data_IF_425048537820
#
_entry.id   IF_425048537820
#
_cell.length_a   1.000
_cell.length_b   1.000
_cell.length_c   1.000
_cell.angle_alpha   90.00
_cell.angle_beta   90.00
_cell.angle_gamma   90.00
#
_symmetry.space_group_name_H-M   'P 1'
#
loop_
_entity.id
_entity.type
_entity.pdbx_description
1 polymer ?
#
# COMPACT_ATOMS: atom_id res chain seq x y z
N UNK A 1 -32.11 55.82 36.99
CA UNK A 1 -31.30 55.90 36.00
C UNK A 1 -31.14 54.45 35.69
N UNK A 2 -31.25 53.51 34.47
CA UNK A 2 -30.69 52.70 34.23
C UNK A 2 -29.38 51.86 34.35
N UNK A 3 -29.11 50.90 35.10
CA UNK A 3 -27.83 50.07 34.93
C UNK A 3 -28.53 48.41 33.88
N UNK A 4 -27.91 48.39 32.95
CA UNK A 4 -27.89 47.35 31.89
C UNK A 4 -27.60 46.07 32.53
N UNK A 5 -28.21 45.13 32.01
CA UNK A 5 -27.86 43.99 31.86
C UNK A 5 -26.56 43.77 31.54
N UNK A 6 -25.67 42.63 32.41
CA UNK A 6 -24.60 41.86 31.82
C UNK A 6 -24.86 39.93 31.65
N UNK A 7 -25.31 39.74 30.39
CA UNK A 7 -24.67 38.57 30.23
C UNK A 7 -23.71 38.14 29.19
N UNK A 8 -22.88 38.18 29.65
CA UNK A 8 -21.52 37.17 29.01
C UNK A 8 -21.53 36.12 28.68
N UNK A 9 -21.57 35.17 27.93
CA UNK A 9 -21.86 34.08 27.34
C UNK A 9 -20.26 33.31 27.85
N UNK A 10 -20.03 32.05 28.34
CA UNK A 10 -19.02 31.20 28.35
C UNK A 10 -19.57 30.28 27.59
N UNK A 11 -19.34 30.44 26.08
CA UNK A 11 -19.65 28.86 25.46
C UNK A 11 -18.20 28.59 24.75
N UNK A 12 -17.10 28.28 25.45
CA UNK A 12 -15.79 27.90 24.76
C UNK A 12 -15.32 26.32 25.52
N UNK A 13 -16.15 25.42 25.03
CA UNK A 13 -15.61 23.71 25.80
C UNK A 13 -16.10 23.08 24.25
N UNK A 14 -15.54 23.13 23.23
CA UNK A 14 -15.38 21.77 21.77
C UNK A 14 -14.25 22.33 21.29
N UNK A 15 -13.28 22.24 21.85
CA UNK A 15 -12.54 21.88 21.00
C UNK A 15 -12.16 20.57 20.28
N UNK A 16 -12.80 20.55 19.51
CA UNK A 16 -13.05 18.64 19.28
C UNK A 16 -11.78 18.46 18.58
N UNK A 17 -10.67 17.92 20.10
CA UNK A 17 -9.66 16.94 19.09
C UNK A 17 -10.26 15.82 18.00
N UNK A 18 -9.97 16.43 17.13
CA UNK A 18 -9.39 15.34 15.79
C UNK A 18 -8.33 14.53 15.72
N UNK A 19 -8.67 13.85 16.75
CA UNK A 19 -7.64 12.44 16.61
C UNK A 19 -7.84 11.98 15.02
N UNK A 20 -7.09 12.24 13.97
CA UNK A 20 -6.74 11.76 12.84
C UNK A 20 -6.45 10.31 13.56
N UNK A 21 -7.81 9.13 13.72
CA UNK A 21 -7.35 7.71 13.42
C UNK A 21 -6.70 7.76 12.13
N UNK A 22 -5.04 7.29 12.60
CA UNK A 22 -4.27 6.88 11.02
C UNK A 22 -5.07 5.71 10.46
N UNK A 23 -5.35 5.87 8.67
CA UNK A 23 -6.25 5.27 8.28
C UNK A 23 -5.01 3.80 8.38
N UNK A 24 -5.41 2.97 9.55
CA UNK A 24 -5.12 1.36 9.17
C UNK A 24 -5.46 0.10 8.54
N UNK A 25 -4.79 -0.63 7.77
CA UNK A 25 -5.46 -1.12 6.64
C UNK A 25 -5.49 -2.45 7.45
N UNK A 26 -6.87 -3.48 7.39
CA UNK A 26 -6.47 -4.62 7.97
C UNK A 26 -5.24 -5.63 6.81
N UNK A 27 -5.00 -6.21 7.64
CA UNK A 27 -4.04 -7.29 7.02
C UNK A 27 -5.80 -8.73 6.45
N UNK A 28 -5.69 -9.03 5.49
CA UNK A 28 -6.73 -9.91 4.55
C UNK A 28 -5.92 -11.49 4.25
N UNK A 29 -4.82 -10.89 4.38
CA UNK A 29 -4.22 -12.47 3.82
C UNK A 29 -4.87 -13.50 4.40
N UNK A 30 -4.66 -13.31 5.76
CA UNK A 30 -5.43 -15.37 6.41
C UNK A 30 -6.98 -15.26 6.20
N UNK A 31 -7.88 -14.26 5.56
CA UNK A 31 -9.39 -14.47 5.05
C UNK A 31 -9.47 -15.55 3.55
N UNK A 32 -8.76 -15.38 3.04
CA UNK A 32 -8.35 -15.73 1.92
C UNK A 32 -7.76 -17.43 1.68
N UNK A 33 -6.68 -17.98 2.72
CA UNK A 33 -6.10 -18.82 2.89
C UNK A 33 -4.89 -18.62 1.97
N UNK A 34 -4.25 -17.33 1.60
CA UNK A 34 -3.25 -16.74 0.75
C UNK A 34 -2.23 -16.71 1.17
N UNK A 35 -1.47 -17.03 2.67
CA UNK A 35 -0.24 -16.67 3.44
C UNK A 35 0.57 -18.28 2.91
N UNK A 36 1.58 -17.35 2.58
CA UNK A 36 2.89 -17.68 1.76
C UNK A 36 2.59 -18.21 0.15
N UNK A 37 1.27 -18.20 0.14
CA UNK A 37 1.16 -18.30 -2.15
C UNK A 37 2.49 -17.63 -2.10
N UNK A 38 3.14 -17.93 -3.07
CA UNK A 38 4.29 -17.92 -4.18
C UNK A 38 3.72 -16.99 -5.36
N UNK A 39 3.84 -15.63 -5.24
CA UNK A 39 3.53 -14.84 -6.95
C UNK A 39 4.27 -15.20 -7.78
N UNK A 40 3.76 -15.39 -8.95
CA UNK A 40 3.95 -15.87 -10.09
C UNK A 40 4.18 -14.98 -11.24
N UNK A 41 3.49 -13.38 -11.18
CA UNK A 41 3.69 -12.73 -11.59
C UNK A 41 4.72 -11.49 -11.67
N UNK A 42 5.81 -11.87 -12.49
CA UNK A 42 6.69 -10.85 -12.64
C UNK A 42 6.76 -9.27 -12.02
N UNK A 43 5.38 -8.55 -12.55
CA UNK A 43 4.78 -7.78 -12.35
C UNK A 43 4.82 -7.25 -10.83
N UNK A 44 3.97 -7.87 -10.28
CA UNK A 44 4.08 -7.60 -8.96
C UNK A 44 5.30 -8.31 -7.94
N UNK A 45 6.07 -9.28 -8.22
CA UNK A 45 7.21 -9.81 -7.66
C UNK A 45 7.92 -10.62 -8.23
N UNK A 46 9.36 -9.80 -8.08
CA UNK A 46 10.31 -10.85 -8.35
C UNK A 46 11.48 -11.29 -7.73
N UNK A 47 12.11 -12.82 -7.30
CA UNK A 47 12.86 -13.42 -6.42
C UNK A 47 13.60 -12.34 -6.16
N UNK A 48 14.35 -11.74 -5.10
CA UNK A 48 15.22 -11.05 -4.80
C UNK A 48 16.20 -11.95 -3.95
N UNK A 49 17.94 -11.20 -3.38
CA UNK A 49 18.22 -11.75 -2.46
C UNK A 49 17.60 -11.68 -1.13
N UNK A 50 18.33 -12.70 -0.41
CA UNK A 50 17.82 -12.66 1.24
C UNK A 50 18.06 -11.03 1.69
N UNK A 51 17.15 -10.32 2.66
CA UNK A 51 17.23 -9.07 3.38
C UNK A 51 16.08 -8.01 2.58
N UNK A 52 15.45 -8.42 1.33
CA UNK A 52 14.12 -7.65 0.90
C UNK A 52 13.23 -8.03 1.10
N UNK A 53 12.08 -7.05 1.36
CA UNK A 53 10.49 -7.50 0.99
C UNK A 53 10.24 -6.41 -0.50
N UNK A 54 9.25 -7.17 -0.75
CA UNK A 54 8.41 -6.00 -2.47
C UNK A 54 7.30 -5.47 -1.68
N UNK A 55 7.43 -4.19 -2.17
CA UNK A 55 5.47 -3.72 -1.48
C UNK A 55 5.05 -3.25 -3.09
N UNK A 56 4.02 -4.11 -3.25
CA UNK A 56 3.33 -4.33 -4.53
C UNK A 56 2.07 -3.47 -4.45
N UNK A 57 1.17 -2.57 -5.80
CA UNK A 57 -0.03 -2.54 -5.66
C UNK A 57 -0.54 -3.07 -7.43
N UNK A 58 -1.48 -3.38 -7.11
CA UNK A 58 -2.27 -3.66 -8.64
C UNK A 58 -3.54 -2.28 -8.50
N UNK A 59 -3.23 -1.75 -9.74
CA UNK A 59 -4.65 -1.12 -10.28
C UNK A 59 -5.29 -1.31 -11.31
N UNK A 60 -6.95 -1.42 -11.33
CA UNK A 60 -7.71 -1.84 -12.14
C UNK A 60 -8.85 -0.85 -12.55
N UNK A 61 -9.05 -1.00 -13.10
CA UNK A 61 -9.76 -0.22 -13.92
C UNK A 61 -11.00 -1.15 -15.49
N UNK A 62 -11.41 -2.35 -14.81
CA UNK A 62 -12.66 -2.91 -15.21
C UNK A 62 -13.97 -3.47 -14.20
N UNK A 63 -15.03 -2.91 -14.46
CA UNK A 63 -15.71 -3.05 -13.70
C UNK A 63 -16.48 -4.57 -13.45
N UNK A 64 -15.48 -5.75 -13.28
CA UNK A 64 -16.01 -6.96 -13.06
C UNK A 64 -14.48 -7.63 -12.40
N UNK A 65 -14.42 -8.31 -11.38
CA UNK A 65 -13.30 -8.86 -10.85
C UNK A 65 -12.89 -10.48 -11.70
N UNK A 66 -11.93 -10.25 -11.79
CA UNK A 66 -11.17 -11.89 -12.72
C UNK A 66 -11.14 -12.96 -11.46
N UNK A 67 -11.56 -14.32 -11.15
CA UNK A 67 -11.44 -15.33 -10.37
C UNK A 67 -10.25 -16.06 -10.94
N UNK A 68 -9.15 -16.18 -10.52
CA UNK A 68 -7.86 -16.87 -10.96
C UNK A 68 -7.17 -17.04 -9.49
N UNK A 69 -6.72 -18.05 -9.16
CA UNK A 69 -6.32 -18.43 -7.91
C UNK A 69 -4.25 -18.80 -8.53
N UNK A 70 -4.37 -17.66 -9.75
CA UNK A 70 -3.02 -16.95 -9.50
C UNK A 70 -2.37 -15.87 -9.24
N UNK A 71 -3.85 -14.93 -9.01
CA UNK A 71 -3.45 -13.42 -8.80
C UNK A 71 -4.08 -13.27 -7.57
N UNK A 72 -2.75 -12.85 -6.73
CA UNK A 72 -3.41 -12.56 -4.87
C UNK A 72 -4.08 -11.43 -5.00
N UNK A 73 -4.88 -10.95 -5.65
CA UNK A 73 -5.63 -9.84 -5.84
C UNK A 73 -7.12 -10.01 -6.50
N UNK A 74 -7.03 -11.55 -6.96
CA UNK A 74 -8.07 -12.12 -7.07
C UNK A 74 -9.55 -12.28 -6.39
N UNK A 75 -10.42 -11.28 -6.38
CA UNK A 75 -11.77 -10.70 -5.14
C UNK A 75 -11.74 -9.06 -4.52
N UNK A 76 -10.50 -8.66 -5.07
CA UNK A 76 -10.30 -7.27 -4.60
C UNK A 76 -11.54 -6.35 -5.34
N UNK A 77 -12.45 -5.91 -4.65
CA UNK A 77 -13.37 -4.81 -5.02
C UNK A 77 -13.38 -3.52 -4.96
N UNK A 78 -12.26 -3.69 -6.14
CA UNK A 78 -11.70 -2.18 -5.59
C UNK A 78 -11.05 -1.92 -6.97
N UNK A 79 -10.88 -0.20 -7.28
CA UNK A 79 -9.46 -0.06 -8.43
C UNK A 79 -8.15 -0.36 -8.30
N UNK A 80 -7.73 -0.61 -6.75
CA UNK A 80 -6.65 -0.74 -6.19
C UNK A 80 -6.57 -1.53 -5.02
N UNK A 81 -5.45 -2.50 -4.72
CA UNK A 81 -4.94 -3.73 -4.02
C UNK A 81 -3.22 -2.94 -3.43
N UNK A 82 -3.03 -3.69 -2.41
CA UNK A 82 -1.40 -3.67 -2.14
C UNK A 82 -1.36 -5.30 -2.00
N UNK A 83 0.01 -5.58 -1.40
CA UNK A 83 0.76 -6.47 -0.97
C UNK A 83 1.88 -6.64 -0.65
N UNK A 84 2.48 -7.67 0.19
CA UNK A 84 3.86 -7.22 0.47
C UNK A 84 4.13 -8.79 0.75
N UNK A 85 5.32 -9.35 -0.32
CA UNK A 85 5.77 -10.23 -0.17
C UNK A 85 7.53 -9.86 0.31
N UNK A 86 7.79 -11.59 0.18
CA UNK A 86 8.81 -11.80 0.98
C UNK A 86 9.77 -11.98 -0.72
N UNK A 87 11.02 -12.27 -0.33
CA UNK A 87 12.61 -12.44 -1.44
C UNK A 87 12.50 -13.43 -2.30
N UNK A 88 11.20 -14.89 -1.60
CA UNK A 88 10.94 -15.57 -2.57
C UNK A 88 9.42 -15.61 -3.16
N UNK A 89 9.03 -14.00 -2.98
CA UNK A 89 7.70 -13.35 -3.85
C UNK A 89 6.57 -14.63 -2.91
N UNK A 90 7.24 -14.97 -1.37
CA UNK A 90 5.66 -15.73 -1.02
C UNK A 90 4.73 -14.37 -0.05
N UNK A 91 3.74 -14.44 -0.39
CA UNK A 91 2.52 -13.05 0.01
C UNK A 91 2.40 -13.52 1.46
N UNK A 92 2.81 -12.03 2.11
CA UNK A 92 2.71 -11.90 3.59
C UNK A 92 1.95 -11.10 4.14
N UNK A 93 1.06 -10.05 3.24
CA UNK A 93 0.30 -9.00 3.39
C UNK A 93 -0.53 -9.22 2.24
N UNK A 94 -2.29 -9.27 2.67
CA UNK A 94 -2.75 -8.59 1.63
C UNK A 94 -3.81 -7.09 1.67
N UNK A 95 -3.47 -6.19 1.27
CA UNK A 95 -4.54 -4.87 1.85
C UNK A 95 -5.69 -4.73 0.33
N UNK A 96 -6.79 -4.06 0.90
CA UNK A 96 -7.86 -3.89 0.00
C UNK A 96 -8.66 -2.43 0.67
N UNK A 97 -8.18 -0.96 -0.07
CA UNK A 97 -9.05 -0.40 0.67
C UNK A 97 -9.98 -0.25 0.35
N UNK A 98 -10.56 -0.56 -0.29
CA UNK A 98 -11.81 -0.57 -1.35
C UNK A 98 -12.94 -1.45 -0.60
N UNK A 99 -12.29 -2.80 -0.08
CA UNK A 99 -13.07 -3.94 0.53
C UNK A 99 -13.38 -3.27 2.10
N UNK A 100 -14.75 -3.41 2.42
CA UNK A 100 -15.27 -3.50 3.74
C UNK A 100 -15.02 -1.54 4.58
N UNK A 101 -15.40 -1.22 3.21
CA UNK A 101 -15.37 0.20 3.54
C UNK A 101 -13.97 0.94 4.08
N UNK A 102 -13.11 0.28 4.17
CA UNK A 102 -11.70 0.69 5.23
C UNK A 102 -10.87 1.79 3.97
N UNK A 103 -11.55 2.40 3.30
CA UNK A 103 -10.97 3.43 2.73
C UNK A 103 -10.99 4.66 3.49
N UNK A 104 -10.17 5.01 4.57
CA UNK A 104 -10.38 6.01 5.28
C UNK A 104 -9.25 7.23 4.55
N UNK A 105 -8.63 6.47 3.84
CA UNK A 105 -7.81 8.18 2.84
C UNK A 105 -6.33 7.98 3.15
N UNK A 106 -5.33 8.42 2.32
CA UNK A 106 -4.17 8.33 2.72
C UNK A 106 -3.74 9.66 3.59
N UNK A 107 -2.69 8.76 4.94
CA UNK A 107 -1.74 7.70 5.07
C UNK A 107 -2.57 6.78 5.03
N UNK A 108 -2.23 5.81 4.24
CA UNK A 108 -2.35 3.89 4.70
C UNK A 108 -1.37 3.50 5.48
N UNK A 109 -1.60 3.07 6.38
CA UNK A 109 -0.97 2.77 7.42
C UNK A 109 -0.86 0.84 7.49
N UNK A 110 0.52 0.06 7.53
CA UNK A 110 -0.07 -1.50 7.34
C UNK A 110 1.13 -1.54 8.84
N UNK A 111 0.53 -2.50 9.94
CA UNK A 111 1.20 -2.84 11.01
C UNK A 111 1.42 -4.49 10.95
N UNK A 112 2.61 -4.69 10.91
CA UNK A 112 2.55 -6.16 11.11
C UNK A 112 3.26 -6.84 11.85
N UNK A 113 3.53 -7.94 12.25
CA UNK A 113 4.14 -8.85 13.39
C UNK A 113 5.46 -8.87 12.03
N UNK A 114 5.16 -9.57 10.82
CA UNK A 114 6.88 -9.57 10.42
C UNK A 114 7.89 -8.64 9.85
N UNK A 115 6.62 -7.07 9.76
CA UNK A 115 7.72 -5.97 9.54
C UNK A 115 8.46 -5.40 10.97
N UNK A 116 9.53 -5.18 11.19
CA UNK A 116 10.12 -4.41 11.66
C UNK A 116 9.70 -3.13 12.40
N UNK A 117 9.41 -2.63 11.33
CA UNK A 117 9.11 -1.14 11.26
C UNK A 117 7.50 -0.80 10.06
N UNK A 118 6.75 0.02 11.29
CA UNK A 118 5.47 0.10 10.52
C UNK A 118 5.50 0.81 8.77
N UNK A 119 4.72 0.51 7.66
CA UNK A 119 4.99 0.82 6.42
C UNK A 119 3.64 1.64 6.17
N UNK A 120 4.34 2.56 5.66
CA UNK A 120 3.27 4.05 5.73
C UNK A 120 2.93 4.80 4.13
N UNK A 121 1.70 4.38 3.63
CA UNK A 121 1.62 5.13 1.86
C UNK A 121 1.40 5.85 2.20
N UNK A 122 2.07 7.21 1.64
CA UNK A 122 2.04 8.52 1.82
C UNK A 122 1.15 9.01 0.77
N UNK A 123 1.52 9.14 -0.63
CA UNK A 123 1.12 9.59 -1.46
C UNK A 123 0.97 7.97 -2.55
N UNK A 124 -0.17 8.27 -3.55
CA UNK A 124 -0.42 7.24 -4.57
C UNK A 124 -1.60 7.83 -5.46
N UNK A 125 -1.47 7.59 -6.95
CA UNK A 125 -2.61 7.59 -8.17
C UNK A 125 -2.71 6.02 -8.10
N UNK A 126 -4.17 6.09 -8.32
CA UNK A 126 -4.62 4.63 -8.81
C UNK A 126 -5.30 4.79 -9.97
N UNK A 127 -5.11 5.95 -10.74
CA UNK A 127 -5.82 5.90 -12.21
C UNK A 127 -4.41 5.21 -13.08
N UNK A 128 -5.58 4.54 -13.89
CA UNK A 128 -4.63 3.22 -14.90
C UNK A 128 -3.98 4.05 -15.88
N UNK A 129 -2.38 4.09 -16.25
CA UNK A 129 -1.93 4.16 -16.89
C UNK A 129 -0.95 5.68 -16.43
N UNK A 130 -1.34 5.99 -15.37
CA UNK A 130 -1.09 6.74 -14.63
C UNK A 130 -0.33 6.34 -12.98
N UNK A 131 0.02 4.83 -12.66
CA UNK A 131 -0.19 4.74 -11.57
C UNK A 131 1.05 5.11 -10.66
N UNK A 132 1.02 5.58 -9.38
CA UNK A 132 2.34 5.63 -8.85
C UNK A 132 1.81 5.27 -7.21
N UNK A 133 2.95 4.89 -6.49
CA UNK A 133 2.82 5.37 -4.98
C UNK A 133 3.81 5.48 -4.30
N UNK A 134 3.98 6.17 -3.13
CA UNK A 134 5.15 6.33 -2.17
C UNK A 134 4.99 6.33 -0.83
N UNK A 135 5.22 5.40 -0.45
CA UNK A 135 5.78 5.15 1.34
C UNK A 135 7.14 5.20 1.69
N UNK A 136 6.92 5.37 3.12
CA UNK A 136 8.04 5.05 4.54
C UNK A 136 7.62 3.78 5.14
N UNK A 137 9.22 3.53 4.96
CA UNK A 137 9.50 2.23 6.22
C UNK A 137 10.64 2.42 6.89
N UNK A 138 10.84 2.48 8.22
CA UNK A 138 12.11 2.70 8.62
C UNK A 138 12.68 3.95 8.59
N UNK A 139 13.85 3.86 7.90
CA UNK A 139 14.88 5.22 7.84
C UNK A 139 14.52 5.76 6.30
N UNK A 140 13.67 4.82 5.56
CA UNK A 140 13.52 5.15 4.05
C UNK A 140 12.46 5.63 3.82
N UNK A 141 12.58 6.13 2.43
CA UNK A 141 10.90 6.81 1.68
C UNK A 141 11.35 6.08 0.04
N UNK A 142 10.63 5.35 -0.21
CA UNK A 142 10.71 4.52 -1.49
C UNK A 142 9.22 5.09 -2.54
N UNK A 143 9.56 4.76 -3.57
CA UNK A 143 8.60 5.75 -4.80
C UNK A 143 9.20 5.22 -6.05
N UNK A 144 8.08 4.75 -6.99
CA UNK A 144 8.31 4.65 -8.47
C UNK A 144 9.16 5.67 -8.79
N UNK A 145 9.96 5.01 -9.85
CA UNK A 145 11.33 5.62 -10.22
C UNK A 145 12.65 5.86 -9.66
N UNK A 146 12.42 5.64 -8.33
CA UNK A 146 13.70 5.22 -7.49
C UNK A 146 13.81 4.07 -6.85
N UNK A 147 14.96 3.89 -6.16
CA UNK A 147 14.73 2.89 -5.02
C UNK A 147 14.33 1.41 -5.60
N UNK A 148 14.34 0.75 -6.70
CA UNK A 148 14.08 -0.15 -7.76
C UNK A 148 12.29 -0.30 -7.63
N UNK A 149 12.19 0.92 -7.80
CA UNK A 149 10.61 0.64 -7.81
C UNK A 149 9.98 0.89 -9.39
N UNK A 150 9.11 -0.32 -9.61
CA UNK A 150 8.44 0.12 -11.05
C UNK A 150 7.12 -0.12 -11.30
N UNK A 151 6.66 0.43 -12.29
CA UNK A 151 5.57 0.48 -13.12
C UNK A 151 5.14 -0.08 -14.70
N UNK A 152 4.13 -1.08 -14.62
CA UNK A 152 4.51 -1.80 -15.61
C UNK A 152 2.72 -1.97 -15.92
N UNK A 153 1.66 -1.01 -16.96
CA UNK A 153 0.55 -0.84 -17.35
C UNK A 153 0.60 -2.23 -18.10
N UNK A 154 -0.50 -3.25 -18.22
CA UNK A 154 -1.04 -4.27 -18.65
C UNK A 154 -2.82 -4.05 -19.05
N UNK A 155 -2.97 -4.00 -20.39
CA UNK A 155 -3.96 -3.99 -20.71
C UNK A 155 -4.27 -4.99 -22.13
N UNK A 156 -5.53 -5.50 -21.89
CA UNK A 156 -6.36 -6.33 -23.27
C UNK A 156 -7.98 -5.94 -23.23
N UNK A 157 -8.18 -5.86 -24.41
CA UNK A 157 -9.68 -5.65 -24.41
C UNK A 157 -10.40 -4.64 -23.68
N UNK A 158 -11.50 -4.66 -22.57
CA UNK A 158 -11.87 -3.82 -21.95
C UNK A 158 -10.97 -3.79 -20.33
N UNK A 159 -10.43 -4.18 -20.18
CA UNK A 159 -9.14 -4.99 -18.99
C UNK A 159 -7.86 -3.71 -19.05
N UNK A 160 -8.06 -2.81 -18.27
CA UNK A 160 -6.75 -2.05 -18.25
C UNK A 160 -6.19 -2.31 -16.70
N UNK A 161 -4.85 -2.60 -16.14
CA UNK A 161 -4.31 -2.98 -14.99
C UNK A 161 -3.23 -1.65 -15.58
N UNK A 162 -2.83 -1.76 -14.32
CA UNK A 162 -1.80 -1.35 -13.97
C UNK A 162 -0.56 -1.70 -12.43
N UNK A 163 0.27 -2.61 -12.87
CA UNK A 163 1.10 -3.12 -11.62
C UNK A 163 2.42 -2.34 -11.18
N UNK A 164 2.78 -2.02 -10.41
CA UNK A 164 3.85 -1.02 -9.17
C UNK A 164 4.30 -1.85 -8.11
N UNK A 165 5.14 -2.06 -7.93
CA UNK A 165 6.33 -2.85 -7.15
C UNK A 165 7.30 -2.06 -6.79
N UNK A 166 7.86 -2.02 -5.27
CA UNK A 166 8.86 -1.39 -5.14
C UNK A 166 9.65 -2.69 -4.02
N UNK A 167 10.90 -2.98 -4.37
CA UNK A 167 11.71 -3.42 -3.25
C UNK A 167 12.37 -2.54 -2.05
N UNK A 168 12.30 -3.05 -0.90
CA UNK A 168 12.72 -2.62 0.28
C UNK A 168 13.17 -3.32 1.55
N UNK A 169 14.10 -2.88 2.27
CA UNK A 169 15.50 -3.67 2.90
C UNK A 169 14.46 -3.87 4.54
N UNK A 170 14.56 -5.34 4.65
CA UNK A 170 13.67 -5.78 5.62
C UNK A 170 14.20 -5.24 6.79
N UNK A 171 15.10 -4.59 7.21
CA UNK A 171 16.02 -3.68 8.86
C UNK A 171 15.41 -2.75 8.64
N UNK A 172 14.46 -1.77 7.55
CA UNK A 172 14.70 -0.65 6.98
C UNK A 172 15.24 0.25 7.37
N UNK A 173 16.92 0.00 6.91
CA UNK A 173 17.86 0.92 6.99
C UNK A 173 18.00 0.51 5.13
N UNK A 174 17.98 2.30 4.73
CA UNK A 174 18.01 2.76 3.48
C UNK A 174 19.52 3.60 3.46
N UNK A 175 20.44 3.35 4.01
CA UNK A 175 21.61 3.59 3.61
C UNK A 175 22.42 2.89 2.94
N UNK A 176 22.09 1.73 2.58
CA UNK A 176 22.76 1.33 1.56
C UNK A 176 21.77 0.05 0.74
N UNK A 177 20.51 0.75 0.29
CA UNK A 177 19.52 0.78 -0.16
C UNK A 177 20.04 1.42 -1.42
N UNK A 178 20.32 1.18 -2.67
CA UNK A 178 20.86 2.38 -3.27
C UNK A 178 19.44 2.66 -4.20
N UNK A 179 19.75 3.96 -4.51
CA UNK A 179 18.88 4.32 -5.58
C UNK A 179 18.90 3.56 -6.92
N UNK A 180 19.72 3.10 -7.42
CA UNK A 180 19.36 2.60 -8.96
C UNK A 180 21.23 1.34 -9.07
N UNK A 181 21.02 -0.08 -8.43
CA UNK A 181 21.88 -1.06 -8.40
C UNK A 181 21.73 -1.98 -7.88
N UNK A 182 21.33 -3.49 -8.50
CA UNK A 182 21.77 -4.46 -8.76
C UNK A 182 21.24 -4.88 -9.93
N UNK A 183 22.19 -6.03 -10.43
CA UNK A 183 22.41 -6.95 -11.83
C UNK A 183 21.38 -7.57 -11.18
N UNK A 184 20.15 -7.88 -12.21
CA UNK A 184 19.39 -9.28 -11.96
C UNK A 184 20.77 -10.07 -12.67
N UNK A 185 20.59 -10.86 -11.39
CA UNK A 185 21.39 -12.47 -12.21
C UNK A 185 19.86 -13.17 -13.15
N UNK A 186 20.82 -13.05 -14.25
CA UNK A 186 20.19 -13.86 -15.48
C UNK A 186 20.26 -15.42 -15.46
#
# INVERSE_FOLDING_TARGET
MQFKSILLQIAFASVLSRVSANCQLKNEVYEEDNEGKVETNDKLCKPQGEGAWTFAMEVSETGIPVFNGDNAFAGINGNKGFAIYDHTCALRGLYDPGNNGNDCGIPYVMMENFLQWVLTVKEMNADVGGSYFKFAYGDGEYSINNNHCDCVSEGSGTTALDYCKCAFPINGDSSNWSKRGIEFKA
#
